data_IF_465030158697
#
_entry.id   IF_465030158697
#
_cell.length_a   1.000
_cell.length_b   1.000
_cell.length_c   1.000
_cell.angle_alpha   90.00
_cell.angle_beta   90.00
_cell.angle_gamma   90.00
#
_symmetry.space_group_name_H-M   'P 1'
#
loop_
_entity.id
_entity.type
_entity.pdbx_description
1 polymer ?
#
# COMPACT_ATOMS: atom_id res chain seq x y z
N UNK A 1 -16.29 24.61 10.27
CA UNK A 1 -15.01 23.33 10.59
C UNK A 1 -15.61 22.26 10.68
N UNK A 2 -15.40 21.57 9.47
CA UNK A 2 -15.69 20.23 9.52
C UNK A 2 -14.58 19.00 9.99
N UNK A 3 -14.26 18.39 10.94
CA UNK A 3 -13.13 17.63 11.31
C UNK A 3 -12.76 16.61 9.96
N UNK A 4 -11.55 16.77 10.55
CA UNK A 4 -10.61 15.75 9.22
C UNK A 4 -11.65 14.49 9.23
N UNK A 5 -12.23 14.48 8.38
CA UNK A 5 -12.40 12.61 7.44
C UNK A 5 -12.67 11.53 8.79
N UNK A 6 -14.04 11.55 9.29
CA UNK A 6 -14.88 10.83 10.40
C UNK A 6 -14.43 9.58 9.86
N UNK A 7 -14.04 9.24 8.67
CA UNK A 7 -14.31 7.89 8.45
C UNK A 7 -12.49 7.36 8.32
N UNK A 8 -11.60 7.18 8.20
CA UNK A 8 -10.26 7.01 7.77
C UNK A 8 -10.48 5.50 8.97
N UNK A 9 -10.84 4.58 8.30
CA UNK A 9 -10.12 3.23 9.34
C UNK A 9 -9.27 2.22 8.54
N UNK A 10 -7.84 2.71 9.23
CA UNK A 10 -6.97 2.11 8.46
C UNK A 10 -6.92 0.62 8.63
N UNK A 11 -7.25 -0.04 7.46
CA UNK A 11 -7.47 -1.60 7.71
C UNK A 11 -6.03 -1.93 6.81
N UNK A 12 -5.38 -2.68 7.47
CA UNK A 12 -4.52 -3.70 7.27
C UNK A 12 -5.00 -4.88 5.86
N UNK A 13 -4.04 -4.82 5.44
CA UNK A 13 -4.05 -6.29 3.96
C UNK A 13 -2.71 -6.72 3.91
N UNK A 14 -2.87 -8.19 4.02
CA UNK A 14 -1.95 -8.80 3.47
C UNK A 14 -1.17 -9.09 2.39
N UNK A 15 0.05 -9.22 2.33
CA UNK A 15 0.75 -9.08 0.38
C UNK A 15 0.60 -10.84 0.66
N UNK A 16 0.46 -10.87 -1.29
CA UNK A 16 1.43 -12.44 -1.48
C UNK A 16 1.99 -11.91 -2.57
N UNK A 17 2.34 -10.86 -2.94
CA UNK A 17 3.86 -10.49 -3.74
C UNK A 17 4.12 -9.39 -4.16
N UNK A 18 5.53 -8.78 -3.84
CA UNK A 18 6.06 -8.25 -4.60
C UNK A 18 7.04 -8.24 -5.40
N UNK A 19 6.68 -7.37 -6.56
CA UNK A 19 8.00 -6.91 -7.95
C UNK A 19 9.16 -6.72 -7.48
N UNK A 20 10.76 -7.69 -7.87
CA UNK A 20 11.67 -6.56 -7.61
C UNK A 20 11.79 -5.34 -9.14
N UNK A 21 11.75 -4.29 -9.05
CA UNK A 21 11.49 -3.08 -9.71
C UNK A 21 12.04 -1.80 -8.59
N UNK A 22 12.31 -0.90 -9.70
CA UNK A 22 12.53 1.05 -9.60
C UNK A 22 11.64 1.56 -8.42
N UNK A 23 10.13 1.04 -9.69
CA UNK A 23 8.86 0.95 -8.52
C UNK A 23 8.21 -0.29 -7.97
N UNK A 24 8.34 -0.88 -7.19
CA UNK A 24 8.05 -2.07 -6.42
C UNK A 24 6.27 -2.09 -6.94
N UNK A 25 5.54 -2.85 -7.32
CA UNK A 25 4.41 -3.64 -7.42
C UNK A 25 3.82 -4.73 -6.38
N UNK A 26 3.11 -3.79 -5.28
CA UNK A 26 2.60 -4.90 -4.81
C UNK A 26 1.14 -5.49 -4.40
N UNK A 27 1.20 -6.76 -4.70
CA UNK A 27 -0.66 -7.71 -4.54
C UNK A 27 -0.92 -7.90 -3.84
N UNK A 28 -2.49 -7.38 -3.28
CA UNK A 28 -2.82 -8.04 -2.15
C UNK A 28 -3.49 -9.16 -1.77
N UNK A 29 -3.71 -9.32 -0.64
CA UNK A 29 -4.40 -11.07 -0.92
C UNK A 29 -5.90 -11.03 -1.13
N UNK A 30 -6.41 -9.52 -0.80
CA UNK A 30 -7.97 -9.02 -0.94
C UNK A 30 -8.03 -7.54 -1.66
N UNK A 31 -9.08 -7.11 -1.68
CA UNK A 31 -9.43 -5.73 -2.30
C UNK A 31 -8.92 -5.02 -1.07
N UNK A 32 -8.21 -4.39 -1.60
CA UNK A 32 -7.22 -3.17 -0.51
C UNK A 32 -8.31 -1.99 -0.35
N UNK A 33 -9.10 -1.21 -0.98
CA UNK A 33 -9.80 -0.09 -0.93
C UNK A 33 -9.36 1.20 -0.99
N UNK A 34 -7.89 1.20 -0.98
CA UNK A 34 -6.71 2.16 -1.25
C UNK A 34 -7.31 3.13 -2.34
N UNK A 35 -6.68 4.16 -2.14
CA UNK A 35 -6.95 5.49 -3.59
C UNK A 35 -5.22 5.36 -4.20
N UNK A 36 -5.35 6.16 -5.40
CA UNK A 36 -4.01 6.58 -5.60
C UNK A 36 -3.55 7.86 -4.71
N UNK A 37 -2.81 8.24 -4.80
CA UNK A 37 -1.65 9.02 -3.76
C UNK A 37 -2.54 8.90 -2.56
N UNK A 38 -2.67 7.90 -1.67
CA UNK A 38 -2.54 7.48 -0.16
C UNK A 38 -0.94 7.00 -0.04
N UNK A 39 -0.94 7.24 0.90
CA UNK A 39 0.44 7.16 2.39
C UNK A 39 0.02 5.67 2.65
N UNK A 40 1.21 4.75 2.75
CA UNK A 40 1.17 3.39 2.98
C UNK A 40 2.28 3.06 3.95
N UNK A 41 2.32 2.36 4.91
CA UNK A 41 3.48 1.89 5.32
C UNK A 41 3.20 0.09 4.97
N UNK A 42 4.29 -0.36 4.59
CA UNK A 42 4.65 -1.51 4.07
C UNK A 42 5.45 -2.25 4.79
N UNK A 43 5.29 -3.56 5.20
CA UNK A 43 5.97 -4.44 6.08
C UNK A 43 6.50 -5.47 5.25
N UNK A 44 7.26 -6.44 4.87
CA UNK A 44 8.01 -7.32 4.62
C UNK A 44 8.59 -8.00 5.71
N UNK A 45 8.81 -9.15 6.07
CA UNK A 45 9.33 -9.43 6.73
C UNK A 45 10.68 -10.49 6.08
N UNK A 46 11.88 -10.69 6.55
CA UNK A 46 12.92 -10.86 5.95
C UNK A 46 12.71 -12.61 5.57
N UNK A 47 12.00 -13.45 6.01
CA UNK A 47 10.69 -14.61 6.02
C UNK A 47 10.98 -14.66 4.83
N UNK A 48 10.29 -13.90 3.90
CA UNK A 48 9.79 -14.05 2.56
C UNK A 48 10.57 -13.24 1.71
N UNK A 49 11.96 -13.74 1.77
CA UNK A 49 13.17 -13.45 0.85
C UNK A 49 13.30 -12.03 0.52
N UNK A 50 12.50 -11.04 0.75
CA UNK A 50 12.39 -9.64 0.56
C UNK A 50 12.52 -9.11 2.09
N UNK A 51 13.11 -7.73 2.46
CA UNK A 51 13.12 -7.48 3.70
C UNK A 51 12.50 -5.99 3.53
N UNK A 52 11.20 -5.17 4.20
CA UNK A 52 11.15 -3.88 4.05
C UNK A 52 10.53 -3.56 5.29
N UNK A 53 11.12 -2.70 5.94
CA UNK A 53 11.10 -2.55 7.46
C UNK A 53 10.72 -1.17 7.57
N UNK A 54 8.78 -0.78 8.26
CA UNK A 54 8.19 -0.44 8.14
C UNK A 54 8.13 0.93 7.01
N UNK A 55 8.69 1.16 5.86
CA UNK A 55 9.10 1.92 4.54
C UNK A 55 7.48 2.44 4.45
N UNK A 56 7.60 3.53 4.29
CA UNK A 56 6.49 4.85 3.89
C UNK A 56 6.75 4.99 2.26
N UNK A 57 5.37 4.67 1.68
CA UNK A 57 5.24 5.00 -0.30
C UNK A 57 4.29 5.92 -0.34
N UNK A 58 4.02 6.77 -1.44
CA UNK A 58 3.08 7.34 -1.83
C UNK A 58 2.81 6.17 -3.25
N UNK A 59 1.24 5.64 -2.82
CA UNK A 59 0.78 4.74 -3.97
C UNK A 59 0.15 5.30 -5.31
N UNK A 60 0.25 4.35 -6.72
CA UNK A 60 -0.39 4.39 -7.71
C UNK A 60 -1.14 3.33 -7.69
N UNK A 61 -2.97 3.09 -6.97
CA UNK A 61 -3.21 1.73 -7.51
C UNK A 61 -3.47 1.91 -9.15
N UNK A 62 -3.22 0.47 -9.42
CA UNK A 62 -3.54 -0.26 -10.38
C UNK A 62 -4.88 -1.39 -10.58
N UNK A 63 -5.28 -2.01 -9.91
CA UNK A 63 -6.58 -2.70 -9.62
C UNK A 63 -6.77 -2.37 -8.59
N UNK A 64 -8.14 -3.18 -8.23
CA UNK A 64 -8.17 -3.35 -6.69
C UNK A 64 -7.33 -4.32 -5.64
N UNK A 65 -6.77 -5.11 -6.15
CA UNK A 65 -5.28 -5.99 -5.40
C UNK A 65 -4.42 -5.61 -5.77
N UNK A 66 -3.72 -4.03 -6.52
CA UNK A 66 -2.38 -4.25 -7.21
C UNK A 66 -2.30 -2.63 -7.19
N UNK A 67 -1.05 -2.28 -6.21
CA UNK A 67 -1.12 -0.95 -6.42
C UNK A 67 0.74 -0.68 -6.59
N UNK A 68 1.37 0.38 -7.08
CA UNK A 68 2.50 0.62 -7.16
C UNK A 68 3.19 1.62 -5.95
N UNK A 69 4.05 1.45 -6.01
CA UNK A 69 4.85 1.68 -4.97
C UNK A 69 6.52 3.02 -5.52
N UNK A 70 6.57 3.87 -4.72
CA UNK A 70 7.83 4.41 -4.55
C UNK A 70 9.31 4.12 -4.01
N UNK A 71 9.04 2.54 -3.46
CA UNK A 71 10.53 2.33 -3.17
C UNK A 71 10.92 1.07 -3.85
N UNK A 72 12.36 1.84 -4.22
CA UNK A 72 13.18 0.89 -4.85
C UNK A 72 13.51 -0.53 -4.28
N UNK A 73 13.13 -1.77 -5.01
CA UNK A 73 13.11 -2.74 -4.26
C UNK A 73 14.50 -3.50 -5.55
N UNK A 74 15.28 -3.26 -6.43
CA UNK A 74 15.91 -3.82 -7.45
C UNK A 74 17.07 -4.41 -6.81
N UNK A 75 17.48 -3.95 -5.89
CA UNK A 75 18.59 -4.86 -5.01
C UNK A 75 18.47 -5.31 -3.85
N UNK A 76 17.27 -5.87 -3.84
CA UNK A 76 16.84 -6.48 -3.02
C UNK A 76 16.24 -8.40 -3.55
N UNK A 77 16.68 -8.74 -2.63
CA UNK A 77 16.26 -10.68 -2.72
C UNK A 77 14.90 -10.43 -3.28
N UNK A 78 14.40 -11.38 -3.57
CA UNK A 78 13.13 -12.07 -4.53
C UNK A 78 11.97 -11.84 -3.55
N UNK A 79 11.29 -11.43 -3.38
CA UNK A 79 9.47 -11.58 -2.96
C UNK A 79 9.23 -13.33 -2.93
N UNK A 80 9.44 -14.05 -1.68
CA UNK A 80 8.57 -15.25 -1.75
C UNK A 80 7.72 -16.03 -0.24
N UNK A 81 6.67 -16.72 -0.93
CA UNK A 81 5.85 -17.07 0.28
C UNK A 81 6.50 -18.59 0.89
N UNK A 82 6.60 -18.02 2.41
CA UNK A 82 7.48 -19.28 3.39
C UNK A 82 6.80 -20.51 3.79
N UNK A 83 6.84 -21.70 3.22
CA UNK A 83 5.87 -22.72 3.80
C UNK A 83 6.03 -22.83 5.12
N UNK A 84 6.19 -22.55 6.30
CA UNK A 84 5.90 -22.43 7.55
C UNK A 84 6.02 -21.32 8.46
N UNK A 85 5.21 -21.69 9.61
CA UNK A 85 4.77 -20.53 10.57
C UNK A 85 5.73 -18.99 10.47
N UNK A 86 5.11 -17.71 9.63
CA UNK A 86 5.59 -16.94 9.58
C UNK A 86 4.81 -15.66 10.12
N UNK A 87 5.40 -14.48 10.60
CA UNK A 87 5.25 -13.42 10.32
C UNK A 87 4.48 -12.69 8.64
N UNK A 88 3.05 -12.90 8.22
CA UNK A 88 2.52 -12.24 7.18
C UNK A 88 3.27 -10.69 6.95
N UNK A 89 3.70 -10.76 5.32
CA UNK A 89 3.62 -9.34 4.89
C UNK A 89 2.55 -8.78 4.70
N UNK A 90 2.65 -7.34 5.28
CA UNK A 90 1.50 -6.77 4.92
C UNK A 90 1.81 -5.04 5.02
N UNK A 91 0.24 -4.35 4.68
CA UNK A 91 0.39 -3.10 4.52
C UNK A 91 -0.78 -2.36 5.38
N UNK A 92 -0.25 -1.40 5.83
CA UNK A 92 -1.31 -0.25 6.55
C UNK A 92 -1.39 1.36 5.77
N UNK A 93 -2.79 1.13 5.58
CA UNK A 93 -2.39 3.06 5.14
C UNK A 93 -1.91 3.82 6.41
N UNK A 94 -1.47 5.11 6.41
CA UNK A 94 -1.21 5.74 7.13
C UNK A 94 -1.59 6.98 7.16
N UNK A 95 -2.32 7.31 5.83
CA UNK A 95 -2.67 8.51 5.65
C UNK A 95 -3.17 8.34 3.85
N UNK A 96 -3.87 9.33 3.83
CA UNK A 96 -4.74 9.61 2.20
C UNK A 96 -5.59 10.72 2.09
N UNK A 97 -5.89 11.53 1.00
CA UNK A 97 -6.58 12.22 0.96
C UNK A 97 -7.62 11.87 0.32
N UNK A 98 -9.12 12.00 1.66
CA UNK A 98 -10.33 11.63 1.17
C UNK A 98 -10.72 12.97 0.08
N UNK A 99 -10.73 12.88 -1.42
CA UNK A 99 -11.91 13.35 -2.58
C UNK A 99 -12.64 13.40 -1.88
N UNK A 100 -13.23 14.32 -1.06
CA UNK A 100 -14.22 15.12 -0.33
C UNK A 100 -14.40 16.57 -0.89
N UNK A 101 -15.15 16.03 -2.26
CA UNK A 101 -15.44 16.51 -3.17
C UNK A 101 -14.98 18.58 -3.60
N UNK A 102 -14.61 18.41 -5.07
CA UNK A 102 -14.20 19.15 -5.71
C UNK A 102 -15.56 19.44 -6.81
N UNK A 103 -16.38 19.59 -6.36
CA UNK A 103 -17.46 20.36 -6.85
C UNK A 103 -17.67 21.18 -6.67
N UNK A 104 -16.76 22.54 -6.34
CA UNK A 104 -17.71 23.98 -6.54
C UNK A 104 -17.47 24.44 -7.55
N UNK A 105 -19.07 23.73 -8.44
CA UNK A 105 -19.46 24.62 -9.28
C UNK A 105 -19.59 26.36 -8.96
N UNK A 106 -18.83 27.32 -8.86
CA UNK A 106 -19.16 28.73 -9.22
C UNK A 106 -19.43 29.04 -10.56
N UNK A 107 -21.01 28.73 -10.67
CA UNK A 107 -21.48 29.11 -11.89
C UNK A 107 -21.90 30.44 -11.84
N UNK A 108 -21.50 31.45 -12.25
CA UNK A 108 -22.18 32.91 -12.96
C UNK A 108 -22.54 33.85 -11.30
#
# INVERSE_FOLDING_TARGET
MTSPDANFTPVRRLISTVTNADQAVVTTSADHGYVTDDWIRLIVPLSHGMEIDYEQSKITVLSTTQFRTTIDTSFRLPFVVPAAPFTPAHVVPIGGISVTDVTRSDGT
#
